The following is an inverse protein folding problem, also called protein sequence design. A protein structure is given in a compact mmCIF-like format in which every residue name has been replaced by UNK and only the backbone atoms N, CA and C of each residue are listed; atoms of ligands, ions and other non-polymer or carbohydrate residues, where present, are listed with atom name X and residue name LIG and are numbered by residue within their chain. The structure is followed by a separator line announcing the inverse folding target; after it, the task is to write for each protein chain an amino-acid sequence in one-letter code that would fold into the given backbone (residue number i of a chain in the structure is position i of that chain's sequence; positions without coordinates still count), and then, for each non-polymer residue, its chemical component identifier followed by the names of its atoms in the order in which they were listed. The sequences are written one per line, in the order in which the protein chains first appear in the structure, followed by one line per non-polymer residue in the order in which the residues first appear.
data_IF_015773389714
#
_entry.id   IF_015773389714
#
_cell.length_a   1.000
_cell.length_b   1.000
_cell.length_c   1.000
_cell.angle_alpha   90.00
_cell.angle_beta   90.00
_cell.angle_gamma   90.00
#
_symmetry.space_group_name_H-M   'P 1'
#
loop_
_entity.id
_entity.type
_entity.pdbx_description
1 polymer ?
#
# COMPACT_ATOMS: atom_id res chain seq x y z
N UNK A 1 -16.74 2.78 -11.72
CA UNK A 1 -15.63 2.96 -12.68
C UNK A 1 -15.33 4.31 -13.19
N UNK A 2 -16.38 4.91 -13.94
CA UNK A 2 -15.96 6.01 -14.60
C UNK A 2 -15.73 7.23 -13.72
N UNK A 3 -16.41 7.20 -12.46
CA UNK A 3 -15.85 8.65 -12.10
C UNK A 3 -14.88 7.84 -10.97
N UNK A 4 -14.21 7.25 -10.67
CA UNK A 4 -12.78 6.30 -9.99
C UNK A 4 -11.61 7.18 -11.43
N UNK A 5 -12.33 6.39 -13.11
CA UNK A 5 -11.45 7.32 -13.97
C UNK A 5 -10.98 8.85 -13.93
N UNK A 6 -12.32 9.63 -13.59
CA UNK A 6 -12.59 10.86 -13.90
C UNK A 6 -11.12 11.62 -12.66
N UNK A 7 -11.61 11.11 -11.44
CA UNK A 7 -11.19 11.42 -10.07
C UNK A 7 -9.42 11.39 -10.49
N UNK A 8 -9.44 10.01 -11.19
CA UNK A 8 -7.92 9.75 -10.86
C UNK A 8 -6.98 11.06 -12.39
N UNK A 9 -7.86 11.34 -13.18
CA UNK A 9 -7.54 12.07 -14.10
C UNK A 9 -7.10 13.14 -13.55
N UNK A 10 -8.38 14.33 -13.14
CA UNK A 10 -7.85 15.31 -12.10
C UNK A 10 -6.98 15.40 -11.20
N UNK A 11 -6.81 14.36 -10.14
CA UNK A 11 -5.70 13.86 -9.83
C UNK A 11 -4.01 14.17 -10.04
N UNK A 12 -4.67 13.87 -11.28
CA UNK A 12 -3.03 13.61 -11.96
C UNK A 12 -2.42 14.75 -13.02
N UNK A 13 -3.61 15.80 -13.05
CA UNK A 13 -3.89 17.10 -13.73
C UNK A 13 -3.24 17.77 -12.36
N UNK A 14 -3.38 17.55 -11.19
CA UNK A 14 -3.11 18.40 -9.71
C UNK A 14 -1.61 18.11 -9.50
N UNK A 15 -0.96 16.97 -9.85
CA UNK A 15 0.38 15.78 -9.31
C UNK A 15 1.26 17.21 -10.49
N UNK A 16 0.25 17.31 -11.82
CA UNK A 16 1.74 17.71 -12.77
C UNK A 16 1.82 19.38 -12.19
N UNK A 17 0.96 19.91 -11.54
CA UNK A 17 0.84 21.84 -11.27
C UNK A 17 1.29 21.77 -10.27
N UNK A 18 1.78 20.51 -9.15
CA UNK A 18 2.40 20.36 -8.05
C UNK A 18 3.53 20.44 -8.13
N UNK A 19 4.19 19.95 -9.29
CA UNK A 19 5.68 19.93 -9.65
C UNK A 19 5.56 21.22 -10.19
N UNK A 20 4.82 21.28 -11.13
CA UNK A 20 4.96 23.18 -11.93
C UNK A 20 5.96 23.90 -10.45
N UNK A 21 5.29 23.86 -9.73
CA UNK A 21 5.26 24.76 -8.11
C UNK A 21 5.90 25.05 -7.74
N UNK A 22 6.70 22.83 -7.72
CA UNK A 22 8.18 22.57 -7.16
C UNK A 22 9.30 23.17 -7.90
N UNK A 23 8.63 23.16 -9.04
CA UNK A 23 10.17 23.76 -9.99
C UNK A 23 10.31 24.96 -9.57
N UNK A 24 9.24 26.02 -9.93
CA UNK A 24 9.14 27.53 -9.76
C UNK A 24 9.89 28.24 -8.07
N UNK A 25 9.19 26.83 -7.44
CA UNK A 25 10.01 27.18 -5.95
C UNK A 25 11.60 26.54 -5.79
N UNK A 26 12.38 25.47 -6.15
CA UNK A 26 13.32 25.35 -6.22
C UNK A 26 14.22 26.65 -6.80
N UNK A 27 13.72 27.09 -7.87
CA UNK A 27 14.30 27.78 -8.87
C UNK A 27 14.61 29.26 -7.79
N UNK A 28 13.46 29.68 -7.24
CA UNK A 28 13.26 30.85 -6.26
C UNK A 28 14.35 30.99 -5.36
N UNK A 29 13.98 29.28 -4.63
CA UNK A 29 15.20 29.32 -3.87
C UNK A 29 16.64 28.99 -4.13
N UNK A 30 17.28 28.65 -5.80
CA UNK A 30 18.43 28.93 -5.80
C UNK A 30 19.17 30.18 -5.93
N UNK A 31 18.09 31.23 -6.17
CA UNK A 31 18.57 32.79 -5.92
C UNK A 31 18.25 33.08 -4.67
N UNK A 32 18.57 32.53 -3.62
CA UNK A 32 18.16 33.40 -2.47
C UNK A 32 16.49 33.87 -2.48
N UNK A 33 15.71 33.87 -3.36
CA UNK A 33 14.50 34.84 -3.33
C UNK A 33 13.63 34.16 -2.08
N UNK A 34 12.87 35.05 -1.38
CA UNK A 34 11.79 34.65 -0.21
C UNK A 34 10.48 34.15 -1.43
N UNK A 35 9.60 32.98 -0.57
CA UNK A 35 8.09 32.75 -0.63
C UNK A 35 7.21 33.89 -0.79
N UNK A 36 6.46 34.00 -1.96
CA UNK A 36 5.38 34.93 -1.73
C UNK A 36 4.27 34.45 -1.37
N UNK A 37 3.66 34.86 -0.15
CA UNK A 37 2.46 34.69 0.51
C UNK A 37 1.30 33.80 -0.05
N UNK A 38 1.16 34.57 -1.32
CA UNK A 38 0.20 34.51 -2.45
C UNK A 38 0.65 32.85 -3.10
N UNK A 39 1.80 32.86 -3.13
CA UNK A 39 2.72 31.06 -3.89
C UNK A 39 2.19 30.40 -2.58
N UNK A 40 2.52 30.15 -1.75
CA UNK A 40 2.32 29.51 -0.45
C UNK A 40 1.04 28.85 -0.21
N UNK A 41 0.25 30.32 -0.25
CA UNK A 41 -1.46 29.82 -0.26
C UNK A 41 -1.66 29.10 -1.23
N UNK A 42 -1.67 29.22 -2.57
CA UNK A 42 -1.88 28.55 -3.93
C UNK A 42 -0.66 27.39 -3.88
N UNK A 43 0.28 27.18 -3.07
CA UNK A 43 0.49 25.35 -2.77
C UNK A 43 0.12 24.58 -1.75
N UNK A 44 -0.45 25.34 -0.77
CA UNK A 44 -1.12 24.71 0.42
C UNK A 44 -2.69 24.49 0.07
N UNK A 45 -2.71 24.78 -1.04
CA UNK A 45 -4.92 24.43 -1.74
C UNK A 45 -4.48 23.46 -2.67
N UNK A 46 -3.68 23.34 -3.34
CA UNK A 46 -3.06 22.44 -4.00
C UNK A 46 -2.91 21.25 -3.19
N UNK A 47 -2.07 20.98 -1.96
CA UNK A 47 -1.52 19.97 -1.52
C UNK A 47 -3.19 19.50 -0.63
N UNK A 48 -3.78 20.41 -0.31
CA UNK A 48 -4.88 19.94 0.69
C UNK A 48 -5.82 19.39 -0.38
N UNK A 49 -6.09 20.03 -1.43
CA UNK A 49 -6.55 18.99 -2.53
C UNK A 49 -6.17 18.23 -2.96
N UNK A 50 -5.11 17.77 -3.09
CA UNK A 50 -4.61 16.53 -3.30
C UNK A 50 -5.07 15.17 -1.79
N UNK A 51 -4.73 15.57 -1.07
CA UNK A 51 -5.25 14.79 0.08
C UNK A 51 -6.44 14.64 0.33
N UNK A 52 -7.72 15.51 -0.49
CA UNK A 52 -8.97 15.15 0.20
C UNK A 52 -8.87 14.03 -1.11
N UNK A 53 -8.60 14.60 -2.60
CA UNK A 53 -8.37 13.22 -3.39
C UNK A 53 -8.49 12.26 -3.35
N UNK A 54 -7.50 11.57 -2.36
CA UNK A 54 -6.93 10.56 -1.81
C UNK A 54 -7.51 9.58 -1.15
N UNK A 55 -8.42 11.03 0.24
CA UNK A 55 -9.42 10.27 1.01
C UNK A 55 -10.41 9.60 -0.07
N UNK A 56 -11.13 10.27 -0.63
CA UNK A 56 -11.83 9.97 -1.88
C UNK A 56 -11.94 8.61 -2.75
N UNK A 57 -10.66 8.59 -3.36
CA UNK A 57 -9.81 7.82 -4.20
C UNK A 57 -9.97 6.61 -3.17
N UNK A 58 -9.69 6.81 -2.24
CA UNK A 58 -9.29 5.47 -1.00
C UNK A 58 -11.06 4.58 -0.96
N UNK A 59 -12.41 6.05 -0.28
CA UNK A 59 -13.30 5.12 -0.06
C UNK A 59 -14.06 4.53 -1.40
N UNK A 60 -13.80 5.07 -2.42
CA UNK A 60 -13.96 4.27 -4.20
C UNK A 60 -13.57 2.71 -3.98
N UNK A 61 -11.96 2.82 -3.62
CA UNK A 61 -11.21 1.30 -3.69
C UNK A 61 -12.48 0.28 -2.63
N UNK A 62 -12.18 1.05 -1.30
CA UNK A 62 -13.03 0.50 -0.88
C UNK A 62 -14.33 -0.40 -0.88
N UNK A 63 -15.06 0.71 -1.58
CA UNK A 63 -17.06 0.50 -2.05
C UNK A 63 -16.48 -0.71 -3.01
N UNK A 64 -15.17 -0.60 -4.20
CA UNK A 64 -15.23 -1.40 -4.93
C UNK A 64 -14.67 -2.76 -4.67
N UNK A 65 -13.92 -2.98 -4.09
CA UNK A 65 -13.09 -4.16 -2.94
C UNK A 65 -14.91 -4.80 -2.59
N UNK A 66 -15.85 -4.20 -1.91
CA UNK A 66 -16.99 -4.61 -1.31
C UNK A 66 -18.14 -5.10 -2.07
N UNK A 67 -18.03 -4.85 -3.18
CA UNK A 67 -18.77 -4.96 -4.58
C UNK A 67 -18.27 -6.33 -5.13
N UNK A 68 -16.46 -6.08 -5.49
CA UNK A 68 -16.08 -7.51 -5.78
C UNK A 68 -16.25 -8.67 -5.33
N UNK A 69 -16.01 -8.43 -4.03
CA UNK A 69 -16.37 -9.39 -3.36
C UNK A 69 -17.97 -10.14 -2.94
N UNK A 70 -18.90 -9.44 -3.43
CA UNK A 70 -20.30 -9.66 -3.75
C UNK A 70 -20.35 -10.35 -5.50
N UNK A 71 -19.87 -9.98 -6.00
CA UNK A 71 -20.10 -10.72 -7.34
C UNK A 71 -18.86 -11.93 -7.82
N UNK A 72 -17.94 -11.71 -6.82
CA UNK A 72 -17.45 -13.11 -7.40
C UNK A 72 -16.92 -13.65 -6.03
N UNK A 73 -17.51 -14.72 -5.54
CA UNK A 73 -17.54 -14.88 -3.82
C UNK A 73 -16.08 -16.33 -3.78
N UNK A 74 -15.63 -16.70 -4.75
CA UNK A 74 -14.39 -17.42 -5.15
C UNK A 74 -13.10 -16.09 -5.11
N UNK A 75 -12.16 -16.13 -4.21
CA UNK A 75 -11.49 -14.95 -4.27
C UNK A 75 -10.74 -14.41 -5.26
N UNK A 76 -11.40 -13.08 -5.54
CA UNK A 76 -11.00 -12.60 -6.39
C UNK A 76 -9.60 -12.26 -6.23
N UNK A 77 -9.31 -11.67 -7.38
CA UNK A 77 -7.73 -10.69 -7.48
C UNK A 77 -7.78 -9.53 -6.22
N UNK A 78 -8.60 -9.26 -5.99
CA UNK A 78 -8.26 -8.15 -4.60
C UNK A 78 -8.95 -8.42 -3.40
N UNK A 79 -9.63 -9.89 -3.56
CA UNK A 79 -9.27 -10.61 -1.84
C UNK A 79 -8.06 -11.10 -1.61
N UNK A 80 -7.57 -11.86 -2.85
CA UNK A 80 -6.05 -12.06 -2.83
C UNK A 80 -5.04 -11.09 -2.33
N UNK A 81 -4.97 -10.00 -2.68
CA UNK A 81 -4.27 -8.24 -2.84
C UNK A 81 -4.94 -7.78 -1.02
N UNK A 82 -5.73 -8.17 -0.54
CA UNK A 82 -5.44 -7.49 0.57
C UNK A 82 -4.83 -7.83 1.83
N UNK A 83 -3.98 -7.27 2.35
CA UNK A 83 -2.62 -7.17 3.11
C UNK A 83 -3.14 -8.24 4.36
N UNK A 84 -4.62 -8.60 4.74
CA UNK A 84 -4.85 -9.20 5.74
C UNK A 84 -4.65 -10.35 5.11
N UNK A 85 -5.00 -10.65 4.17
CA UNK A 85 -5.35 -12.03 4.08
C UNK A 85 -4.28 -12.89 3.11
N UNK A 86 -3.45 -12.15 2.75
CA UNK A 86 -1.86 -12.34 2.39
C UNK A 86 -1.06 -12.76 3.76
N UNK A 87 -1.37 -12.19 4.73
CA UNK A 87 -0.36 -11.97 5.44
C UNK A 87 -0.70 -13.70 6.40
N UNK A 88 -2.40 -13.58 6.05
CA UNK A 88 -2.90 -14.67 7.06
C UNK A 88 -2.75 -16.15 6.31
N UNK A 89 -2.96 -16.18 5.14
CA UNK A 89 -2.48 -16.96 3.91
C UNK A 89 -0.80 -17.49 4.36
N UNK A 90 0.13 -16.49 4.14
CA UNK A 90 1.71 -16.78 3.91
C UNK A 90 1.68 -17.01 5.47
N UNK A 91 1.01 -17.32 6.76
CA UNK A 91 0.90 -17.91 8.39
C UNK A 91 1.02 -19.20 8.14
N UNK A 92 -0.32 -19.39 7.63
CA UNK A 92 -0.49 -21.10 7.51
C UNK A 92 0.00 -21.68 6.33
N UNK A 93 0.60 -21.24 5.43
CA UNK A 93 1.75 -21.74 4.79
C UNK A 93 2.70 -21.79 5.62
N UNK A 94 2.76 -20.65 6.24
CA UNK A 94 4.56 -21.11 6.96
C UNK A 94 4.12 -22.14 8.00
N UNK A 95 3.16 -22.25 8.79
CA UNK A 95 3.14 -22.76 10.00
C UNK A 95 3.00 -24.81 9.14
N UNK A 96 2.42 -24.93 8.16
CA UNK A 96 2.60 -25.95 7.51
C UNK A 96 4.25 -26.47 6.95
N UNK A 97 4.86 -25.80 6.39
CA UNK A 97 6.44 -25.70 5.91
C UNK A 97 6.86 -26.25 7.32
N UNK A 98 6.79 -25.57 8.55
CA UNK A 98 8.00 -25.85 9.50
C UNK A 98 6.96 -26.53 10.22
N UNK A 99 5.86 -27.13 10.19
CA UNK A 99 5.41 -28.60 11.06
C UNK A 99 6.00 -29.75 9.93
N UNK A 100 6.12 -29.93 8.78
CA UNK A 100 6.35 -30.42 7.41
C UNK A 100 7.82 -30.66 7.88
N UNK A 101 8.64 -29.60 8.05
CA UNK A 101 10.39 -29.31 8.51
C UNK A 101 10.67 -30.28 9.69
N UNK A 102 10.08 -29.53 10.53
CA UNK A 102 10.66 -29.76 12.24
C UNK A 102 10.74 -31.59 12.45
N UNK A 103 9.98 -32.08 11.94
CA UNK A 103 10.23 -33.74 12.55
C UNK A 103 9.92 -34.18 13.74
N UNK A 104 9.74 -33.18 14.78
CA UNK A 104 9.73 -33.44 16.01
C UNK A 104 11.18 -33.14 16.55
N UNK A 105 11.92 -32.48 15.91
CA UNK A 105 13.56 -32.40 16.37
C UNK A 105 13.28 -31.05 17.62
N UNK A 106 12.64 -30.07 17.15
CA UNK A 106 12.31 -28.84 17.96
C UNK A 106 10.92 -28.86 18.84
N UNK A 107 11.16 -28.68 20.44
CA UNK A 107 10.31 -28.83 21.03
C UNK A 107 10.05 -27.57 21.54
N UNK A 108 10.65 -26.66 21.84
CA UNK A 108 10.60 -25.71 22.22
C UNK A 108 9.85 -24.62 21.19
N UNK A 109 8.03 -24.41 21.89
CA UNK A 109 7.27 -23.82 21.29
C UNK A 109 7.58 -22.23 20.58
N UNK A 110 8.41 -21.23 21.31
CA UNK A 110 9.16 -20.25 20.99
C UNK A 110 9.95 -20.25 20.45
N UNK A 111 10.54 -21.33 19.97
CA UNK A 111 11.50 -21.34 18.82
C UNK A 111 10.74 -21.99 17.59
N UNK A 112 10.07 -22.51 17.90
CA UNK A 112 8.59 -23.02 16.74
C UNK A 112 8.09 -21.52 15.90
N UNK A 113 7.22 -20.97 16.73
CA UNK A 113 7.05 -19.41 16.33
C UNK A 113 7.46 -18.92 15.98
N UNK A 114 8.90 -18.53 16.41
CA UNK A 114 10.05 -17.56 15.68
C UNK A 114 10.22 -18.12 14.12
N UNK A 115 10.26 -19.35 14.17
CA UNK A 115 10.47 -19.93 13.03
C UNK A 115 9.39 -19.82 11.84
N UNK A 116 8.17 -19.98 12.50
CA UNK A 116 6.73 -19.75 11.54
C UNK A 116 7.07 -18.52 11.48
N UNK A 117 7.17 -17.36 11.94
CA UNK A 117 6.84 -16.24 11.85
C UNK A 117 8.10 -15.80 10.54
N UNK A 118 9.08 -16.05 10.58
CA UNK A 118 10.26 -15.29 9.85
C UNK A 118 10.11 -16.13 8.84
N UNK A 119 9.35 -17.79 8.41
CA UNK A 119 9.05 -18.32 6.92
C UNK A 119 7.66 -17.76 6.93
N UNK A 120 6.79 -17.02 7.38
CA UNK A 120 5.86 -16.45 6.69
C UNK A 120 6.26 -15.20 6.37
N UNK A 121 7.03 -14.45 6.84
CA UNK A 121 8.03 -13.02 6.44
C UNK A 121 8.72 -13.35 4.92
N UNK A 122 9.08 -14.40 4.98
CA UNK A 122 9.71 -14.76 3.56
C UNK A 122 8.59 -14.96 2.29
N UNK A 123 7.51 -15.52 2.85
CA UNK A 123 6.69 -16.19 1.81
C UNK A 123 5.56 -15.08 1.50
N UNK A 124 5.90 -13.45 2.34
CA UNK A 124 4.78 -12.55 1.86
C UNK A 124 5.88 -11.66 0.91
N UNK A 125 7.43 -11.49 1.29
CA UNK A 125 8.39 -10.79 0.40
C UNK A 125 8.66 -11.72 -0.68
N UNK A 126 8.58 -12.99 -0.74
CA UNK A 126 8.46 -13.57 -2.66
C UNK A 126 6.91 -13.19 -2.96
N UNK A 127 6.25 -13.09 -2.75
CA UNK A 127 4.32 -12.84 -2.90
C UNK A 127 4.83 -11.22 -3.40
N UNK A 128 5.50 -10.50 -2.61
CA UNK A 128 5.29 -9.00 -3.10
C UNK A 128 6.33 -8.74 -4.53
N UNK A 129 7.52 -10.04 -4.25
CA UNK A 129 8.59 -9.71 -4.91
C UNK A 129 8.17 -9.84 -6.81
N UNK A 130 7.20 -11.32 -6.66
CA UNK A 130 6.63 -11.70 -8.15
C UNK A 130 5.18 -11.13 -8.40
N UNK A 131 4.95 -9.42 -7.33
CA UNK A 131 3.46 -8.83 -7.88
C UNK A 131 4.49 -7.68 -8.57
N UNK A 132 3.65 -6.95 -9.54
CA UNK A 132 3.99 -6.21 -9.72
C UNK A 132 4.04 -4.86 -8.98
N UNK A 133 5.03 -4.58 -8.26
CA UNK A 133 5.29 -3.19 -6.94
C UNK A 133 4.10 -2.11 -7.19
N UNK A 134 3.27 -2.47 -6.71
CA UNK A 134 1.86 -1.64 -5.66
C UNK A 134 2.45 -1.12 -3.93
N UNK A 135 2.78 -0.06 -3.59
CA UNK A 135 3.19 0.56 -2.22
C UNK A 135 2.19 0.12 -1.04
N UNK A 136 0.59 -0.20 -1.37
CA UNK A 136 0.27 -0.86 -1.00
C UNK A 136 0.13 -1.90 -0.19
N UNK A 137 0.96 -3.17 -0.94
CA UNK A 137 1.11 -4.23 -0.47
C UNK A 137 2.59 -4.49 0.29
N UNK A 138 2.84 -3.38 0.99
CA UNK A 138 4.14 -2.88 2.02
C UNK A 138 3.85 -3.63 3.37
N UNK A 139 2.21 -3.01 3.81
CA UNK A 139 1.73 -2.72 4.68
C UNK A 139 1.14 -4.48 5.32
N UNK A 140 1.30 -5.76 4.60
CA UNK A 140 1.43 -6.72 5.17
C UNK A 140 2.53 -7.61 5.68
N UNK A 141 4.18 -6.60 5.37
CA UNK A 141 5.01 -7.02 6.18
C UNK A 141 4.91 -6.54 7.54
N UNK A 142 4.57 -5.07 8.09
CA UNK A 142 4.47 -4.13 9.22
C UNK A 142 3.79 -5.64 10.22
N UNK A 143 2.57 -5.69 9.40
CA UNK A 143 2.33 -6.71 11.37
C UNK A 143 2.31 -8.17 11.34
N UNK A 144 3.58 -8.26 10.41
CA UNK A 144 4.74 -9.63 11.11
C UNK A 144 6.01 -9.49 11.71
N UNK A 145 6.04 -8.04 11.66
CA UNK A 145 7.35 -7.72 12.27
C UNK A 145 6.97 -6.75 14.02
N UNK A 146 5.91 -6.69 14.00
CA UNK A 146 5.17 -6.23 15.78
C UNK A 146 4.88 -7.66 16.81
#
# INVERSE_FOLDING_TARGET
IIKLSKVLQAKKNKINRLKEYNCEAEKRKSFGQKMPEDFERKYAAVVTDLERMNMDLQDYINEIQRFCQKIAPEPSLAARLAPSHLREKCQDEAAVLVEKNNNGTILDSKVIEIITDLTALMLQVKSLSDSNKNAYELSVLQGTMD
#
